data_IF_514296764452
#
_entry.id   IF_514296764452
#
_cell.length_a   1.000
_cell.length_b   1.000
_cell.length_c   1.000
_cell.angle_alpha   90.00
_cell.angle_beta   90.00
_cell.angle_gamma   90.00
#
_symmetry.space_group_name_H-M   'P 1'
#
loop_
_entity.id
_entity.type
_entity.pdbx_description
1 polymer ?
#
# COMPACT_ATOMS: atom_id res chain seq x y z
N UNK A 1 10.77 15.46 -0.25
CA UNK A 1 10.59 14.56 0.01
C UNK A 1 9.00 14.08 -0.07
N UNK A 2 8.85 13.09 -0.23
CA UNK A 2 6.92 12.29 -0.40
C UNK A 2 6.73 12.71 1.16
N UNK A 3 5.85 13.80 0.79
CA UNK A 3 5.17 14.50 2.03
C UNK A 3 3.89 13.27 2.80
N UNK A 4 3.23 12.33 2.02
CA UNK A 4 2.00 11.73 2.45
C UNK A 4 2.28 10.45 1.54
N UNK A 5 1.61 9.42 2.36
CA UNK A 5 1.42 8.32 1.57
C UNK A 5 -0.25 8.14 1.80
N UNK A 6 -0.85 7.52 0.95
CA UNK A 6 -2.50 6.85 0.52
C UNK A 6 -2.64 5.76 0.76
N UNK A 7 -3.05 5.11 1.31
CA UNK A 7 -3.50 3.65 0.84
C UNK A 7 -5.04 3.22 0.91
N UNK A 8 -5.44 3.05 -0.41
CA UNK A 8 -6.85 2.69 -0.17
C UNK A 8 -6.72 0.56 -0.22
N UNK A 9 -7.88 0.33 -0.07
CA UNK A 9 -7.99 -1.34 0.49
C UNK A 9 -9.58 -1.44 1.43
N UNK A 10 -9.90 -2.73 0.41
CA UNK A 10 -11.13 -3.10 0.88
C UNK A 10 -10.76 -4.51 2.28
N UNK A 11 -11.90 -4.53 3.08
CA UNK A 11 -11.64 -5.12 4.59
C UNK A 11 -13.01 -6.19 4.91
N UNK A 12 -13.02 -7.42 4.92
CA UNK A 12 -14.13 -7.83 5.62
C UNK A 12 -13.93 -7.76 7.13
N UNK A 13 -14.96 -8.37 7.86
CA UNK A 13 -15.15 -7.83 9.00
C UNK A 13 -13.57 -8.33 9.89
N UNK A 14 -12.93 -9.41 9.16
CA UNK A 14 -12.03 -10.40 10.16
C UNK A 14 -10.53 -9.17 9.97
N UNK A 15 -10.44 -8.31 8.76
CA UNK A 15 -9.42 -7.56 8.22
C UNK A 15 -9.05 -8.08 7.20
N UNK A 16 -9.64 -9.43 6.27
CA UNK A 16 -8.80 -10.33 5.47
C UNK A 16 -8.98 -9.19 3.90
N UNK A 17 -8.00 -9.59 3.57
CA UNK A 17 -8.01 -8.60 2.00
C UNK A 17 -7.27 -9.77 0.92
N UNK A 18 -7.46 -10.59 0.99
CA UNK A 18 -6.72 -12.27 -0.14
C UNK A 18 -6.85 -12.90 0.87
N UNK A 19 -6.98 -14.08 0.10
CA UNK A 19 -6.62 -15.95 0.09
C UNK A 19 -5.94 -16.60 -0.87
N UNK A 20 -4.96 -17.26 -0.58
CA UNK A 20 -4.23 -18.64 -1.61
C UNK A 20 -2.51 -17.76 -2.04
N UNK A 21 -2.53 -16.39 -1.14
CA UNK A 21 -1.73 -15.78 -2.05
C UNK A 21 -1.11 -15.54 -3.57
N UNK A 22 -2.04 -15.71 -4.53
CA UNK A 22 -1.94 -16.47 -5.69
C UNK A 22 -1.94 -14.49 -6.45
N UNK A 23 -0.69 -14.34 -6.63
CA UNK A 23 -0.29 -13.24 -7.53
C UNK A 23 -0.56 -13.98 -9.04
N UNK A 24 -0.71 -13.17 -10.17
CA UNK A 24 -1.15 -14.02 -11.34
C UNK A 24 -0.19 -14.26 -12.45
N UNK A 25 0.94 -13.41 -11.83
CA UNK A 25 2.37 -13.68 -12.67
C UNK A 25 3.50 -14.15 -11.34
N UNK A 26 4.70 -14.34 -11.56
CA UNK A 26 6.02 -14.76 -11.20
C UNK A 26 6.42 -13.58 -10.08
N UNK A 27 7.63 -13.76 -9.15
CA UNK A 27 8.36 -12.74 -8.89
C UNK A 27 9.15 -11.95 -10.22
N UNK A 28 8.86 -10.69 -10.12
CA UNK A 28 9.22 -9.96 -11.19
C UNK A 28 10.68 -9.30 -10.81
N UNK A 29 12.04 -9.78 -11.71
CA UNK A 29 13.42 -9.30 -11.43
C UNK A 29 13.32 -8.01 -13.00
N UNK A 30 12.34 -8.18 -13.66
CA UNK A 30 13.03 -6.75 -14.20
C UNK A 30 11.63 -6.14 -14.81
N UNK A 31 11.86 -4.73 -14.72
CA UNK A 31 10.28 -3.89 -15.09
C UNK A 31 9.18 -4.55 -15.79
N UNK A 32 8.45 -4.80 -15.41
CA UNK A 32 7.11 -5.98 -16.50
C UNK A 32 6.97 -4.33 -17.67
N UNK A 33 5.89 -4.86 -18.19
CA UNK A 33 5.60 -4.30 -19.55
C UNK A 33 4.35 -3.55 -18.84
N UNK A 34 4.24 -2.35 -19.48
CA UNK A 34 3.55 -1.19 -18.79
C UNK A 34 4.03 -0.56 -17.19
N UNK A 35 4.74 -1.35 -16.81
CA UNK A 35 5.25 -0.72 -15.44
C UNK A 35 6.58 0.09 -15.65
N UNK A 36 6.42 1.69 -15.20
CA UNK A 36 7.60 2.69 -15.43
C UNK A 36 8.70 2.30 -14.85
N UNK A 37 8.61 1.47 -13.82
CA UNK A 37 9.91 1.59 -12.56
C UNK A 37 9.48 -0.17 -11.49
N UNK A 38 11.09 -0.91 -11.43
CA UNK A 38 10.67 -1.64 -10.55
C UNK A 38 12.14 -0.91 -9.43
N UNK A 39 11.41 -1.57 -7.95
CA UNK A 39 12.35 -1.17 -7.28
C UNK A 39 11.85 -2.37 -5.88
N UNK A 40 13.10 -2.62 -5.01
CA UNK A 40 13.89 -3.81 -4.52
C UNK A 40 12.82 -3.68 -3.14
N UNK A 41 12.54 -2.40 -2.56
CA UNK A 41 11.72 -2.13 -1.47
C UNK A 41 11.01 -0.85 -1.34
N UNK A 42 10.44 -0.39 -0.81
CA UNK A 42 9.55 0.71 -0.66
C UNK A 42 10.38 1.98 -0.48
N UNK A 43 11.28 1.96 0.42
CA UNK A 43 12.36 2.82 0.19
C UNK A 43 12.89 3.29 -0.95
N UNK A 44 13.71 2.56 -1.58
CA UNK A 44 14.50 2.82 -3.20
C UNK A 44 12.62 3.28 -3.94
N UNK A 45 11.72 2.88 -3.95
CA UNK A 45 10.45 3.28 -4.65
C UNK A 45 10.21 4.86 -4.31
N UNK A 46 10.31 5.14 -3.33
CA UNK A 46 10.21 6.65 -2.82
C UNK A 46 11.44 7.39 -2.85
N UNK A 47 12.67 7.15 -3.04
CA UNK A 47 13.78 7.62 -3.14
C UNK A 47 13.32 8.14 -5.02
N UNK A 48 13.48 6.86 -5.65
CA UNK A 48 13.34 7.54 -7.28
C UNK A 48 12.21 8.22 -7.56
N UNK A 49 10.79 8.06 -6.46
CA UNK A 49 9.91 9.16 -6.84
C UNK A 49 10.15 10.78 -5.92
N UNK A 50 11.15 10.86 -5.62
CA UNK A 50 12.18 12.04 -5.17
C UNK A 50 13.38 13.08 -6.87
N UNK A 51 12.94 11.90 -7.36
CA UNK A 51 13.99 12.48 -8.53
C UNK A 51 13.02 13.80 -9.21
N UNK A 52 13.81 14.80 -9.43
CA UNK A 52 13.35 16.41 -10.65
C UNK A 52 12.33 15.66 -11.33
N UNK A 53 12.71 14.33 -12.24
CA UNK A 53 11.70 13.45 -13.13
C UNK A 53 10.29 13.87 -12.75
N UNK A 54 10.62 12.86 -11.71
CA UNK A 54 9.22 12.39 -11.47
C UNK A 54 8.25 13.28 -10.47
N UNK A 55 8.94 14.16 -9.78
CA UNK A 55 7.71 14.84 -8.92
C UNK A 55 7.48 16.50 -10.11
N UNK A 56 7.66 16.50 -10.87
CA UNK A 56 7.00 17.00 -12.12
C UNK A 56 5.91 16.56 -13.18
N UNK A 57 6.06 15.13 -12.80
CA UNK A 57 5.25 13.40 -13.15
C UNK A 57 3.60 13.25 -12.12
N UNK A 58 4.50 13.37 -10.98
CA UNK A 58 3.78 12.48 -9.83
C UNK A 58 3.11 13.49 -8.78
N UNK A 59 1.73 13.52 -8.71
CA UNK A 59 1.49 14.46 -7.33
C UNK A 59 1.08 13.19 -6.15
N UNK A 60 0.44 12.24 -6.38
CA UNK A 60 0.39 12.08 -5.52
C UNK A 60 0.49 10.42 -5.54
N UNK A 61 1.17 9.65 -4.13
CA UNK A 61 1.57 8.27 -3.63
C UNK A 61 0.93 7.36 -3.02
N UNK A 62 0.38 6.28 -4.15
CA UNK A 62 -0.91 5.47 -3.34
C UNK A 62 -0.19 3.94 -3.49
N UNK A 63 -0.58 3.58 -2.26
CA UNK A 63 -0.15 2.28 -2.00
C UNK A 63 -1.63 1.30 -1.90
N UNK A 64 -1.21 0.43 -2.97
CA UNK A 64 -2.61 -0.53 -3.59
C UNK A 64 -2.46 -1.78 -2.89
N UNK A 65 -1.40 -2.18 -1.95
CA UNK A 65 -0.71 -3.49 -1.29
C UNK A 65 -0.52 -4.29 -1.40
N UNK A 66 0.40 -5.33 -1.16
CA UNK A 66 -0.28 -6.02 -0.78
C UNK A 66 0.17 -5.86 1.24
N UNK A 67 -0.38 -6.79 2.06
CA UNK A 67 -0.55 -6.53 3.32
C UNK A 67 1.17 -6.50 3.59
N UNK A 68 2.10 -6.70 3.23
CA UNK A 68 3.84 -6.65 3.59
C UNK A 68 3.98 -4.94 3.59
N UNK A 69 3.42 -4.40 2.12
CA UNK A 69 3.61 -3.22 1.65
C UNK A 69 2.60 -1.79 2.44
N UNK A 70 1.53 -2.47 3.21
CA UNK A 70 0.46 -1.45 4.18
C UNK A 70 1.00 -1.70 5.06
N UNK A 71 2.07 -2.53 5.85
CA UNK A 71 2.64 -2.77 7.31
C UNK A 71 3.60 -1.86 6.65
N UNK A 72 4.10 -1.93 6.16
CA UNK A 72 5.74 -1.25 5.96
C UNK A 72 5.31 0.50 6.23
N UNK A 73 4.41 0.80 4.56
CA UNK A 73 4.02 2.23 4.99
C UNK A 73 3.39 3.06 5.94
N UNK A 74 2.55 1.80 7.10
CA UNK A 74 1.87 2.68 8.57
C UNK A 74 2.96 2.67 9.39
N UNK A 75 3.88 2.05 9.42
CA UNK A 75 5.30 2.11 10.18
C UNK A 75 6.31 3.41 10.35
N UNK A 76 6.27 4.16 8.99
CA UNK A 76 6.89 4.88 8.54
C UNK A 76 6.55 5.98 9.34
N UNK A 77 7.13 6.82 9.83
CA UNK A 77 7.29 8.28 10.40
C UNK A 77 6.82 9.64 9.40
N UNK A 78 5.47 9.06 8.50
CA UNK A 78 5.24 10.11 7.05
C UNK A 78 3.57 10.19 7.51
N UNK A 79 2.84 11.50 7.14
CA UNK A 79 1.95 11.39 7.81
C UNK A 79 1.16 10.45 6.51
N UNK A 80 0.14 9.89 6.53
CA UNK A 80 -0.63 8.34 6.11
C UNK A 80 -1.83 8.52 6.17
N UNK A 81 -2.55 8.64 5.13
CA UNK A 81 -3.73 8.50 4.70
C UNK A 81 -4.54 7.37 4.59
N UNK A 82 -5.66 6.46 5.64
CA UNK A 82 -5.99 5.06 4.90
C UNK A 82 -7.93 5.53 4.47
N UNK A 83 -7.40 4.92 2.88
CA UNK A 83 -9.02 4.75 2.66
C UNK A 83 -9.48 3.35 2.61
N UNK A 84 -10.32 3.15 3.70
CA UNK A 84 -10.56 1.85 3.89
C UNK A 84 -12.38 1.75 3.61
N UNK A 85 -12.43 0.64 2.50
CA UNK A 85 -14.00 0.23 2.23
C UNK A 85 -13.81 -0.75 3.23
N UNK A 86 -15.33 -1.18 3.77
CA UNK A 86 -15.69 -2.13 5.05
C UNK A 86 -16.43 -3.14 4.45
N UNK A 87 -16.21 -4.24 3.77
CA UNK A 87 -17.10 -5.38 3.23
C UNK A 87 -17.64 -5.68 4.42
N UNK A 88 -19.38 -5.59 4.67
CA UNK A 88 -19.98 -5.66 5.69
C UNK A 88 -20.33 -7.48 5.94
N UNK A 89 -19.61 -8.25 5.30
CA UNK A 89 -19.74 -10.16 5.32
C UNK A 89 -18.48 -10.64 5.68
N UNK A 90 -17.92 -11.87 5.76
CA UNK A 90 -17.16 -12.82 6.24
C UNK A 90 -16.92 -13.63 4.70
N UNK A 91 -15.03 -13.79 4.75
CA UNK A 91 -14.86 -14.20 3.58
C UNK A 91 -13.67 -15.19 4.45
N UNK A 92 -13.36 -16.33 4.22
CA UNK A 92 -12.11 -17.13 4.44
C UNK A 92 -10.93 -16.04 3.48
N UNK A 93 -9.66 -16.33 4.67
CA UNK A 93 -8.75 -15.70 4.01
C UNK A 93 -7.44 -15.72 4.77
N UNK A 94 -6.42 -15.55 4.30
CA UNK A 94 -4.92 -15.82 4.92
C UNK A 94 -3.89 -14.98 4.44
N UNK A 95 -4.65 -13.83 3.99
CA UNK A 95 -3.41 -12.18 3.59
C UNK A 95 -4.55 -11.49 4.82
N UNK A 96 -4.27 -10.74 5.75
CA UNK A 96 -5.00 -9.62 6.61
C UNK A 96 -4.24 -8.29 6.31
N UNK A 97 -5.11 -7.18 6.47
CA UNK A 97 -4.98 -5.96 6.32
C UNK A 97 -4.40 -5.53 7.90
N UNK A 98 -2.87 -4.99 7.93
CA UNK A 98 -2.37 -4.36 9.48
C UNK A 98 -3.17 -3.75 10.27
N UNK A 99 -3.35 -3.89 11.79
CA UNK A 99 -4.17 -3.19 12.60
C UNK A 99 -4.02 -1.91 12.82
N UNK A 100 -5.50 -0.75 12.95
CA UNK A 100 -5.30 0.15 12.63
C UNK A 100 -5.07 0.46 13.89
N UNK A 101 -3.91 0.99 14.54
CA UNK A 101 -3.80 1.80 15.85
C UNK A 101 -4.57 3.46 15.75
N UNK A 102 -5.79 3.02 16.88
CA UNK A 102 -6.36 4.21 17.14
C UNK A 102 -5.48 5.00 17.84
N UNK A 103 -4.27 5.02 18.18
CA UNK A 103 -3.61 6.06 18.96
C UNK A 103 -2.90 7.05 18.20
N UNK A 104 -2.32 6.12 17.40
CA UNK A 104 -2.02 6.58 15.71
C UNK A 104 -2.71 7.30 14.21
N UNK A 105 -3.85 6.75 14.43
CA UNK A 105 -5.55 7.33 13.34
C UNK A 105 -6.51 7.38 14.40
N UNK A 106 -6.80 8.49 13.40
CA UNK A 106 -7.97 8.97 13.82
C UNK A 106 -8.97 9.04 12.61
N UNK A 107 -10.31 8.26 12.55
CA UNK A 107 -11.30 8.27 11.66
C UNK A 107 -11.97 9.66 11.10
N UNK A 108 -12.04 9.81 9.99
CA UNK A 108 -12.53 11.20 9.65
C UNK A 108 -13.97 11.30 9.12
N UNK A 109 -14.52 12.48 9.25
CA UNK A 109 -15.82 12.50 8.92
C UNK A 109 -16.34 12.46 7.95
#
# INVERSE_FOLDING_TARGET
MVASLYSIVAVCNNMGIGKDGKLPWPPLRDVPAGAHYLAKSLEEALDHLETPEMKRKVDKVWIVGGSSIYKEAMERPIHHQLFVTRIMHDFESDTFFPEIDLKKYRLLP
#
